data_IF_031135946421
#
_entry.id   IF_031135946421
#
_cell.length_a   1.000
_cell.length_b   1.000
_cell.length_c   1.000
_cell.angle_alpha   90.00
_cell.angle_beta   90.00
_cell.angle_gamma   90.00
#
_symmetry.space_group_name_H-M   'P 1'
#
loop_
_entity.id
_entity.type
_entity.pdbx_description
1 polymer ?
#
# COMPACT_ATOMS: atom_id res chain seq x y z
N UNK A 1 4.40 -7.06 -6.17
CA UNK A 1 3.46 -7.29 -7.04
C UNK A 1 2.23 -6.10 -6.74
N UNK A 2 1.87 -5.70 -7.64
CA UNK A 2 1.19 -4.04 -7.71
C UNK A 2 -0.35 -4.27 -6.41
N UNK A 3 -0.62 -3.24 -5.73
CA UNK A 3 -1.60 -2.90 -5.23
C UNK A 3 -2.93 -3.29 -5.54
N UNK A 4 -3.43 -2.89 -6.91
CA UNK A 4 -4.64 -3.00 -7.43
C UNK A 4 -4.79 -4.36 -8.20
N UNK A 5 -3.89 -5.20 -8.24
CA UNK A 5 -3.86 -6.58 -8.36
C UNK A 5 -4.99 -7.63 -7.15
N UNK A 6 -4.74 -6.81 -6.14
CA UNK A 6 -5.88 -7.54 -5.10
C UNK A 6 -7.26 -7.41 -5.29
N UNK A 7 -7.37 -6.45 -5.93
CA UNK A 7 -9.50 -5.48 -6.60
C UNK A 7 -9.23 -6.78 -7.53
N UNK A 8 -8.25 -6.75 -8.96
CA UNK A 8 -8.80 -7.46 -9.49
C UNK A 8 -8.95 -8.71 -9.45
N UNK A 9 -7.70 -9.36 -8.63
CA UNK A 9 -8.11 -11.17 -8.42
C UNK A 9 -9.32 -11.43 -7.69
N UNK A 10 -9.92 -10.04 -6.63
CA UNK A 10 -11.18 -10.52 -6.08
C UNK A 10 -12.52 -10.71 -7.16
N UNK A 11 -12.16 -10.27 -8.13
CA UNK A 11 -13.39 -10.38 -8.93
C UNK A 11 -13.38 -11.36 -10.48
N UNK A 12 -12.94 -12.38 -9.90
CA UNK A 12 -13.06 -13.67 -10.07
C UNK A 12 -13.12 -14.95 -9.12
N UNK A 13 -12.21 -14.78 -8.37
CA UNK A 13 -12.14 -15.81 -7.40
C UNK A 13 -12.63 -15.84 -6.05
N UNK A 14 -13.15 -15.10 -5.56
CA UNK A 14 -14.01 -14.83 -4.21
C UNK A 14 -14.61 -13.40 -4.12
N UNK A 15 -16.35 -13.50 -3.89
CA UNK A 15 -16.89 -12.77 -3.97
C UNK A 15 -17.17 -12.22 -2.30
N UNK A 16 -15.75 -12.01 -1.42
CA UNK A 16 -15.51 -11.82 -0.43
C UNK A 16 -14.12 -10.96 -0.28
N UNK A 17 -14.56 -9.43 -0.73
CA UNK A 17 -13.93 -8.32 -0.48
C UNK A 17 -13.85 -7.40 1.17
N UNK A 18 -12.15 -7.17 1.65
CA UNK A 18 -10.94 -7.75 0.66
C UNK A 18 -10.49 -8.74 0.34
N UNK A 19 -9.70 -9.18 -0.56
CA UNK A 19 -8.99 -10.55 -0.10
C UNK A 19 -7.69 -9.93 0.58
N UNK A 20 -7.85 -11.01 1.43
CA UNK A 20 -6.45 -11.39 2.41
C UNK A 20 -5.31 -11.77 1.64
N UNK A 21 -4.35 -10.82 1.73
CA UNK A 21 -2.71 -11.03 1.04
C UNK A 21 -1.85 -11.33 2.12
N UNK A 22 -1.17 -13.02 2.38
CA UNK A 22 0.09 -13.18 3.07
C UNK A 22 1.38 -13.80 2.41
N UNK A 23 2.54 -12.38 2.83
CA UNK A 23 3.64 -12.38 2.28
C UNK A 23 4.17 -13.51 2.86
N UNK A 24 4.81 -14.44 2.30
CA UNK A 24 5.55 -15.91 3.04
C UNK A 24 7.23 -15.55 2.67
N UNK A 25 7.57 -14.85 1.88
CA UNK A 25 9.05 -14.47 1.10
C UNK A 25 8.83 -13.74 -0.26
N UNK A 26 9.84 -12.87 0.24
CA UNK A 26 10.18 -11.66 -0.90
C UNK A 26 11.40 -12.18 -1.90
N UNK A 27 11.37 -12.20 -3.08
CA UNK A 27 12.43 -12.91 -4.37
C UNK A 27 13.66 -11.72 -4.16
N UNK A 28 13.32 -10.51 -3.74
CA UNK A 28 14.10 -9.51 -3.59
C UNK A 28 15.06 -9.77 -1.99
N UNK A 29 16.74 -9.49 -2.48
CA UNK A 29 17.12 -10.29 -1.42
C UNK A 29 16.97 -8.79 0.06
N UNK A 30 17.69 -9.83 1.10
CA UNK A 30 17.39 -8.57 2.29
C UNK A 30 18.23 -7.30 2.02
N UNK A 31 18.94 -7.33 1.96
CA UNK A 31 19.84 -6.08 1.95
C UNK A 31 19.20 -4.44 1.10
N UNK A 32 18.82 -5.36 -0.53
CA UNK A 32 18.23 -4.45 -0.90
C UNK A 32 16.71 -3.92 -0.30
N UNK A 33 16.06 -5.15 0.30
CA UNK A 33 15.16 -4.46 1.05
C UNK A 33 14.84 -4.07 2.30
N UNK A 34 16.61 -3.59 2.64
CA UNK A 34 16.92 -2.77 4.16
C UNK A 34 17.05 -1.13 3.43
N UNK A 35 17.66 -1.21 1.93
CA UNK A 35 18.09 -0.47 1.72
C UNK A 35 16.88 0.47 1.02
N UNK A 36 15.69 -0.20 0.63
CA UNK A 36 14.49 0.56 0.51
C UNK A 36 13.79 1.03 1.63
N UNK A 37 14.14 0.15 2.67
CA UNK A 37 13.58 0.94 4.18
C UNK A 37 13.52 2.07 4.06
N UNK A 38 14.83 2.54 4.22
CA UNK A 38 15.96 3.49 4.37
C UNK A 38 15.46 4.77 3.58
N UNK A 39 14.93 4.66 2.72
CA UNK A 39 14.84 5.65 1.33
C UNK A 39 12.92 5.91 1.65
N UNK A 40 12.28 5.03 2.48
CA UNK A 40 11.16 5.11 2.44
C UNK A 40 10.18 6.25 3.44
N UNK A 41 9.10 7.38 2.61
CA UNK A 41 8.80 8.47 3.01
C UNK A 41 9.84 9.70 2.83
N UNK A 42 10.78 9.87 1.85
CA UNK A 42 11.76 10.39 1.44
C UNK A 42 11.08 11.21 -0.09
N UNK A 43 10.45 12.20 -0.40
CA UNK A 43 9.89 12.52 -1.12
C UNK A 43 11.01 12.66 -2.25
N UNK A 44 10.68 12.27 -3.42
CA UNK A 44 11.79 12.21 -4.80
C UNK A 44 11.11 12.67 -6.09
N UNK A 45 11.09 13.57 -6.14
CA UNK A 45 10.65 14.44 -7.61
C UNK A 45 10.17 13.12 -8.89
N UNK A 46 11.08 12.55 -9.16
CA UNK A 46 10.66 11.35 -10.25
C UNK A 46 9.54 10.86 -9.82
N UNK A 47 9.10 10.59 -8.88
CA UNK A 47 8.01 9.90 -8.18
C UNK A 47 6.91 10.34 -8.16
N UNK A 48 6.58 11.93 -8.17
CA UNK A 48 5.82 12.69 -8.17
C UNK A 48 4.29 12.73 -8.88
N UNK A 49 4.72 12.31 -10.21
CA UNK A 49 3.25 11.90 -11.06
C UNK A 49 3.09 10.57 -10.71
N UNK A 50 3.55 9.34 -10.26
CA UNK A 50 3.23 8.21 -9.23
C UNK A 50 2.09 8.60 -8.38
N UNK A 51 3.03 9.20 -7.62
CA UNK A 51 2.45 9.87 -5.95
C UNK A 51 0.71 10.27 -5.88
N UNK A 52 0.58 11.23 -7.34
CA UNK A 52 -0.83 12.02 -7.84
C UNK A 52 -1.85 10.36 -8.03
N UNK A 53 -1.19 9.63 -8.99
CA UNK A 53 -1.83 8.67 -9.47
C UNK A 53 -2.78 8.02 -8.56
N UNK A 54 -1.59 7.36 -7.83
CA UNK A 54 -1.76 6.33 -6.57
C UNK A 54 -3.12 6.92 -5.56
N UNK A 55 -2.83 8.38 -5.14
CA UNK A 55 -3.86 8.71 -4.59
C UNK A 55 -5.26 9.25 -5.41
N UNK A 56 -5.43 9.37 -6.84
CA UNK A 56 -6.03 9.36 -7.62
C UNK A 56 -7.03 8.34 -7.60
N UNK A 57 -5.98 6.98 -7.47
CA UNK A 57 -6.64 5.26 -7.51
C UNK A 57 -7.44 5.34 -6.05
N UNK A 58 -6.94 5.67 -4.78
CA UNK A 58 -7.71 5.38 -3.86
C UNK A 58 -8.78 6.18 -3.77
N UNK A 59 -9.08 6.95 -4.49
CA UNK A 59 -9.93 8.34 -4.66
C UNK A 59 -11.21 7.68 -5.10
N UNK A 60 -10.64 7.01 -6.43
CA UNK A 60 -11.67 6.60 -7.21
C UNK A 60 -11.91 4.98 -6.80
N UNK A 61 -11.52 4.51 -6.20
CA UNK A 61 -11.75 3.23 -5.22
C UNK A 61 -10.93 1.90 -6.19
N UNK A 62 -10.26 2.77 -7.67
CA UNK A 62 -9.69 1.30 -8.15
C UNK A 62 -8.53 0.82 -7.02
N UNK A 63 -8.04 1.20 -6.00
CA UNK A 63 -7.13 0.85 -4.77
C UNK A 63 -7.78 0.58 -3.78
N UNK A 64 -8.18 -0.70 -3.50
CA UNK A 64 -9.75 -0.23 -1.59
C UNK A 64 -8.36 -0.03 -0.78
N UNK A 65 -8.59 0.82 0.61
CA UNK A 65 -7.18 1.34 1.17
C UNK A 65 -7.13 0.03 1.88
N UNK A 66 -9.10 -0.84 2.74
CA UNK A 66 -9.24 -2.37 2.90
C UNK A 66 -8.49 -3.62 2.31
N UNK A 67 -8.57 -3.36 1.27
CA UNK A 67 -7.35 -4.29 0.73
C UNK A 67 -5.69 -4.23 1.10
N UNK A 68 -5.20 -3.17 1.20
CA UNK A 68 -4.06 -2.86 1.60
C UNK A 68 -4.01 -3.10 3.25
N UNK A 69 -5.01 -2.97 4.04
CA UNK A 69 -4.98 -3.23 5.17
C UNK A 69 -5.21 -5.13 5.56
N UNK A 70 -5.65 -5.21 4.95
CA UNK A 70 -5.60 -6.92 4.77
C UNK A 70 -4.51 -7.41 4.58
N UNK A 71 -3.48 -6.99 4.29
CA UNK A 71 -1.85 -7.25 3.35
C UNK A 71 -1.17 -7.67 4.81
N UNK A 72 -0.63 -9.26 5.27
CA UNK A 72 -0.05 -9.27 6.60
C UNK A 72 1.43 -10.03 5.62
N UNK A 73 2.35 -9.02 6.26
CA UNK A 73 3.47 -9.85 5.83
C UNK A 73 4.32 -10.54 7.05
N UNK A 74 4.67 -12.45 6.61
CA UNK A 74 4.90 -13.28 7.00
C UNK A 74 6.59 -14.14 7.06
N UNK A 75 7.35 -13.11 6.07
CA UNK A 75 8.27 -13.38 5.61
C UNK A 75 9.45 -13.51 6.45
N UNK A 76 9.21 -12.95 7.97
CA UNK A 76 10.44 -12.43 8.95
C UNK A 76 11.40 -11.57 8.84
N UNK A 77 11.28 -11.18 7.26
CA UNK A 77 11.84 -9.75 7.15
C UNK A 77 11.64 -8.34 8.54
N UNK A 78 12.62 -8.06 9.07
CA UNK A 78 12.00 -6.40 9.74
C UNK A 78 12.07 -5.80 9.08
N UNK A 79 12.57 -5.14 7.97
CA UNK A 79 12.90 -3.98 7.19
C UNK A 79 11.41 -3.97 6.53
N UNK A 80 10.71 -5.33 5.87
CA UNK A 80 9.48 -5.42 4.74
C UNK A 80 8.25 -5.43 5.99
N UNK A 81 8.27 -5.85 6.92
CA UNK A 81 7.53 -5.42 8.27
C UNK A 81 7.17 -4.02 8.46
N UNK A 82 8.22 -3.88 8.92
CA UNK A 82 8.46 -2.13 9.31
C UNK A 82 8.09 -1.51 8.36
N UNK A 83 8.01 -1.42 6.76
CA UNK A 83 7.64 -0.74 5.80
C UNK A 83 6.12 -0.49 5.50
N UNK A 84 5.14 -2.26 5.71
CA UNK A 84 4.29 -2.06 5.86
C UNK A 84 3.92 -1.19 7.09
N UNK A 85 3.71 -1.49 8.15
CA UNK A 85 3.36 -1.09 9.34
C UNK A 85 3.62 0.77 9.14
N UNK A 86 4.52 1.28 8.64
CA UNK A 86 4.72 2.92 8.21
C UNK A 86 3.38 2.82 6.81
N UNK A 87 3.40 2.23 5.96
CA UNK A 87 2.60 2.31 4.71
C UNK A 87 0.96 2.27 5.36
N UNK A 88 0.69 1.31 6.18
CA UNK A 88 -0.55 1.51 6.60
C UNK A 88 -0.75 2.80 7.61
N UNK A 89 0.14 3.09 8.31
CA UNK A 89 0.00 4.43 9.22
C UNK A 89 -0.47 5.43 8.13
N UNK A 90 0.28 5.38 7.26
CA UNK A 90 0.65 6.97 6.20
C UNK A 90 -1.02 6.45 5.50
N UNK A 91 -1.40 5.86 4.76
CA UNK A 91 -2.74 5.58 4.53
C UNK A 91 -3.98 5.69 5.59
N UNK A 92 -3.65 5.36 6.64
CA UNK A 92 -5.00 5.74 8.08
C UNK A 92 -4.81 7.72 7.85
N UNK A 93 -3.63 8.07 7.96
CA UNK A 93 -3.62 9.56 7.90
C UNK A 93 -4.51 10.11 6.30
N UNK A 94 -4.04 9.40 5.43
CA UNK A 94 -4.20 9.75 4.37
C UNK A 94 -5.99 9.64 4.15
N UNK A 95 -6.34 8.67 4.59
CA UNK A 95 -8.13 8.40 4.30
C UNK A 95 -8.61 9.07 5.70
N UNK A 96 -8.08 9.55 6.71
CA UNK A 96 -8.61 10.70 8.08
C UNK A 96 -8.53 12.07 7.13
N UNK A 97 -7.75 12.36 6.14
CA UNK A 97 -7.09 13.88 5.64
C UNK A 97 -8.30 13.64 4.38
N UNK A 98 -9.09 12.78 4.22
CA UNK A 98 -10.23 12.43 2.53
C UNK A 98 -11.15 12.98 3.18
N UNK A 99 -11.55 12.12 4.48
CA UNK A 99 -12.97 12.17 4.88
C UNK A 99 -12.92 13.92 5.55
N UNK A 100 -12.48 14.21 5.65
CA UNK A 100 -12.16 15.64 6.43
C UNK A 100 -12.88 17.02 4.88
N UNK A 101 -13.84 16.88 4.69
CA UNK A 101 -14.76 17.95 3.63
C UNK A 101 -13.87 18.26 2.69
N UNK A 102 -14.25 18.48 1.20
CA UNK A 102 -13.46 19.59 0.19
C UNK A 102 -13.48 20.80 0.00
N UNK A 103 -14.17 21.45 1.20
CA UNK A 103 -14.04 22.77 1.74
C UNK A 103 -12.99 23.68 1.98
N UNK A 104 -11.88 22.80 2.24
CA UNK A 104 -10.93 23.07 3.34
C UNK A 104 -9.86 23.18 2.64
N UNK A 105 -9.48 22.89 1.03
CA UNK A 105 -8.19 23.00 0.44
C UNK A 105 -8.40 23.86 -0.63
#
# INVERSE_FOLDING_TARGET
MKPWLLNLLACPIDKHHPLKAWFFKWETPREELERLSSKAGVAVEEYEAGYRQLVSQLLDGTISPEAIKAITDSTGCEASIKLLEEALKALDRLIDSLDKSPEEL
#
